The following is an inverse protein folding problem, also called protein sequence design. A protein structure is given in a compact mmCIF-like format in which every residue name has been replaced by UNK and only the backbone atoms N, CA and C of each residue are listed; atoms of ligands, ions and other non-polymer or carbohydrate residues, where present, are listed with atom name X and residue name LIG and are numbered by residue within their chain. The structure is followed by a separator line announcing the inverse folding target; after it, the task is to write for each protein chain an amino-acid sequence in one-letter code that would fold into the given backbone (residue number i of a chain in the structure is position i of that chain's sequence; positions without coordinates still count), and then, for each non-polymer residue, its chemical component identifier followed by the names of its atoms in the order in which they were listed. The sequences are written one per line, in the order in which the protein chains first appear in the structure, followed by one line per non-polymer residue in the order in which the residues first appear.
data_IF_039650397053
#
_entry.id   IF_039650397053
#
_cell.length_a   1.000
_cell.length_b   1.000
_cell.length_c   1.000
_cell.angle_alpha   90.00
_cell.angle_beta   90.00
_cell.angle_gamma   90.00
#
_symmetry.space_group_name_H-M   'P 1'
#
loop_
_entity.id
_entity.type
_entity.pdbx_description
1 polymer ?
#
# COMPACT_ATOMS: atom_id res chain seq x y z
N UNK A 1 -12.38 4.42 -33.32
CA UNK A 1 -11.24 3.71 -32.42
C UNK A 1 -10.99 4.77 -31.26
N UNK A 2 -10.59 4.52 -30.19
CA UNK A 2 -10.05 5.49 -29.02
C UNK A 2 -8.42 4.90 -29.05
N UNK A 3 -7.55 5.75 -29.57
CA UNK A 3 -6.31 5.73 -29.96
C UNK A 3 -5.11 5.08 -28.39
N UNK A 4 -6.16 5.44 -27.73
CA UNK A 4 -5.57 5.36 -25.56
C UNK A 4 -6.74 5.94 -25.08
N UNK A 5 -6.93 4.23 -23.98
CA UNK A 5 -7.26 3.49 -22.97
C UNK A 5 -7.46 4.78 -21.82
N UNK A 6 -6.46 5.79 -21.89
CA UNK A 6 -6.60 6.85 -21.00
C UNK A 6 -7.54 8.10 -21.21
N UNK A 7 -7.73 8.57 -22.57
CA UNK A 7 -8.22 8.94 -22.50
C UNK A 7 -9.96 9.15 -22.89
N UNK A 8 -10.22 7.89 -22.76
CA UNK A 8 -11.60 7.28 -23.35
C UNK A 8 -12.75 8.12 -22.75
N UNK A 9 -12.83 8.71 -21.22
CA UNK A 9 -14.03 9.17 -20.57
C UNK A 9 -13.68 10.74 -21.64
N UNK A 10 -12.63 11.02 -21.32
CA UNK A 10 -12.55 12.46 -21.78
C UNK A 10 -12.46 12.88 -23.36
N UNK A 11 -12.90 12.04 -23.93
CA UNK A 11 -12.94 12.02 -25.49
C UNK A 11 -14.79 11.82 -25.65
N UNK A 12 -15.45 10.68 -24.97
CA UNK A 12 -16.28 10.82 -24.77
C UNK A 12 -17.29 12.05 -24.12
N UNK A 13 -16.87 12.65 -23.10
CA UNK A 13 -17.49 13.93 -22.74
C UNK A 13 -17.33 14.89 -23.82
N UNK A 14 -16.29 14.99 -24.30
CA UNK A 14 -15.82 16.15 -25.17
C UNK A 14 -16.78 16.00 -26.39
N UNK A 15 -17.21 14.76 -27.16
CA UNK A 15 -17.78 14.36 -28.39
C UNK A 15 -19.45 14.76 -27.83
N UNK A 16 -19.79 14.42 -26.66
CA UNK A 16 -21.54 15.29 -26.05
C UNK A 16 -21.30 16.85 -25.99
N UNK A 17 -20.21 17.37 -26.49
CA UNK A 17 -20.14 19.13 -26.87
C UNK A 17 -21.06 20.12 -26.30
N UNK A 18 -21.48 19.32 -24.69
CA UNK A 18 -22.16 20.45 -23.71
C UNK A 18 -21.13 20.94 -23.40
N UNK A 19 -22.03 22.93 -22.98
CA UNK A 19 -21.17 23.60 -22.71
C UNK A 19 -20.28 23.54 -20.93
N UNK A 20 -18.80 23.44 -20.52
CA UNK A 20 -19.15 23.27 -19.33
C UNK A 20 -18.81 22.17 -18.81
N UNK A 21 -18.83 20.82 -19.13
CA UNK A 21 -19.13 19.75 -18.81
C UNK A 21 -17.33 18.57 -18.72
N UNK A 22 -16.52 19.40 -19.44
CA UNK A 22 -15.20 19.26 -19.21
C UNK A 22 -14.68 20.07 -18.11
N UNK A 23 -15.25 21.27 -17.67
CA UNK A 23 -14.58 21.61 -16.63
C UNK A 23 -15.02 21.32 -15.08
N UNK A 24 -16.53 21.03 -15.40
CA UNK A 24 -17.13 19.99 -14.09
C UNK A 24 -16.09 18.76 -13.67
N UNK A 25 -16.09 17.53 -15.45
CA UNK A 25 -14.89 16.90 -15.01
C UNK A 25 -14.10 16.45 -14.14
N UNK A 26 -13.05 17.68 -14.64
CA UNK A 26 -11.44 18.05 -14.71
C UNK A 26 -11.66 18.71 -12.78
N UNK A 27 -12.50 19.38 -12.55
CA UNK A 27 -13.05 19.72 -11.04
C UNK A 27 -13.00 18.78 -10.06
N UNK A 28 -14.08 17.81 -10.62
CA UNK A 28 -14.62 16.61 -9.81
C UNK A 28 -13.15 15.36 -9.57
N UNK A 29 -12.67 15.08 -10.62
CA UNK A 29 -11.35 14.59 -10.71
C UNK A 29 -10.46 15.11 -9.49
N UNK A 30 -9.92 16.43 -9.92
CA UNK A 30 -9.07 17.26 -8.73
C UNK A 30 -9.38 17.52 -7.52
N UNK A 31 -11.04 17.56 -7.19
CA UNK A 31 -11.25 17.15 -5.94
C UNK A 31 -11.06 16.01 -5.02
N UNK A 32 -11.88 14.92 -6.00
CA UNK A 32 -11.90 13.51 -5.56
C UNK A 32 -10.24 13.05 -5.02
N UNK A 33 -9.24 13.28 -6.26
CA UNK A 33 -7.75 13.27 -6.15
C UNK A 33 -7.05 13.91 -4.88
N UNK A 34 -7.50 15.55 -4.45
CA UNK A 34 -7.08 15.80 -3.63
C UNK A 34 -7.75 15.51 -2.26
N UNK A 35 -8.41 14.95 -2.29
CA UNK A 35 -9.35 14.20 -0.95
C UNK A 35 -8.95 12.67 -1.03
N UNK A 36 -8.29 12.17 -1.49
CA UNK A 36 -7.49 10.76 -1.50
C UNK A 36 -5.92 11.12 -0.99
N UNK A 37 -5.28 11.92 -1.50
CA UNK A 37 -3.89 12.34 -0.77
C UNK A 37 -3.91 12.93 0.13
N UNK A 38 -4.70 13.79 0.33
CA UNK A 38 -4.86 14.26 1.75
C UNK A 38 -4.75 13.41 3.41
N UNK A 39 -5.61 12.35 2.63
CA UNK A 39 -5.84 10.76 3.65
C UNK A 39 -4.83 10.05 3.99
N UNK A 40 -4.10 9.79 2.84
CA UNK A 40 -3.28 8.81 2.20
C UNK A 40 -1.72 9.55 3.32
N UNK A 41 -1.60 10.93 3.01
CA UNK A 41 -0.25 11.61 3.52
C UNK A 41 -1.10 11.77 5.22
N UNK A 42 -1.79 11.88 5.03
CA UNK A 42 -2.22 12.14 6.85
C UNK A 42 -1.89 10.73 7.43
N UNK A 43 -2.45 9.44 6.99
CA UNK A 43 -2.18 8.09 7.50
C UNK A 43 -0.81 7.95 7.77
N UNK A 44 0.19 8.42 6.70
CA UNK A 44 1.39 7.60 6.43
C UNK A 44 2.16 8.86 7.34
N UNK A 45 1.96 10.15 7.50
CA UNK A 45 2.77 10.97 8.77
C UNK A 45 2.21 10.65 9.94
N UNK A 46 0.90 10.36 10.26
CA UNK A 46 0.92 9.79 11.89
C UNK A 46 1.19 8.34 11.86
N UNK A 47 1.53 7.21 11.09
CA UNK A 47 2.25 6.23 11.25
C UNK A 47 3.58 6.62 11.56
N UNK A 48 3.72 7.31 10.72
CA UNK A 48 6.06 7.73 11.08
C UNK A 48 6.03 8.82 12.17
N UNK A 49 4.89 9.27 12.94
CA UNK A 49 5.34 10.25 14.06
C UNK A 49 4.88 9.30 15.09
N UNK A 50 3.89 8.90 14.96
CA UNK A 50 3.67 8.08 16.58
C UNK A 50 4.43 6.63 16.38
N UNK A 51 4.20 5.38 15.30
CA UNK A 51 4.80 4.73 15.54
C UNK A 51 6.53 4.29 15.05
N UNK A 52 6.80 5.82 14.85
CA UNK A 52 8.37 5.42 14.77
C UNK A 52 9.05 6.70 15.44
N UNK A 53 8.85 7.43 15.36
CA UNK A 53 9.59 8.91 15.54
C UNK A 53 8.99 9.13 17.10
N UNK A 54 7.97 8.79 17.65
CA UNK A 54 7.21 8.55 19.34
C UNK A 54 8.66 7.59 19.92
N UNK A 55 7.99 6.37 19.29
CA UNK A 55 8.46 5.51 19.75
C UNK A 55 9.49 4.82 20.25
N UNK A 56 10.74 5.48 19.14
CA UNK A 56 12.21 5.34 18.70
C UNK A 56 13.08 6.39 18.99
N UNK A 57 12.74 7.62 18.49
CA UNK A 57 13.79 8.53 18.55
C UNK A 57 13.08 9.45 19.56
N UNK A 58 12.12 9.93 19.82
CA UNK A 58 11.68 11.13 20.98
C UNK A 58 10.54 10.57 22.22
N UNK A 59 10.50 9.28 22.93
CA UNK A 59 9.42 9.17 23.34
C UNK A 59 8.70 10.50 24.64
N UNK A 60 9.12 11.49 25.06
CA UNK A 60 8.97 12.30 26.02
C UNK A 60 8.85 13.48 25.39
N UNK A 61 8.62 13.61 23.90
CA UNK A 61 8.41 15.00 23.64
C UNK A 61 6.77 15.57 23.94
N UNK A 62 6.51 16.82 23.58
CA UNK A 62 5.31 17.42 23.98
C UNK A 62 4.23 17.31 22.66
N UNK A 63 3.35 17.73 23.02
CA UNK A 63 2.02 17.29 21.86
C UNK A 63 2.45 18.18 20.62
N UNK A 64 2.86 19.46 20.96
CA UNK A 64 3.24 20.57 19.74
C UNK A 64 4.54 20.03 19.19
N UNK A 65 5.25 19.48 19.43
CA UNK A 65 6.43 18.90 18.97
C UNK A 65 5.90 17.59 18.01
N UNK A 66 5.46 16.91 18.57
CA UNK A 66 4.90 15.55 17.33
C UNK A 66 4.10 16.52 16.41
N UNK A 67 2.66 17.48 16.78
CA UNK A 67 2.27 17.99 15.63
C UNK A 67 3.12 18.20 14.69
N UNK A 68 4.44 19.29 14.96
CA UNK A 68 5.01 19.81 13.86
C UNK A 68 5.87 18.77 13.35
N UNK A 69 6.46 17.34 14.13
CA UNK A 69 6.75 16.89 13.23
C UNK A 69 5.77 15.63 12.64
N UNK A 70 4.73 15.27 12.75
CA UNK A 70 3.76 15.01 11.81
C UNK A 70 3.87 16.37 10.22
N UNK A 71 3.91 17.24 10.58
CA UNK A 71 3.47 18.32 9.34
C UNK A 71 5.10 17.98 8.71
N UNK A 72 6.02 17.98 9.12
CA UNK A 72 7.24 17.50 8.58
C UNK A 72 7.12 16.45 7.73
N UNK A 73 6.47 15.24 8.36
CA UNK A 73 6.51 14.20 7.30
C UNK A 73 5.51 14.28 6.83
N UNK A 74 4.50 15.11 6.70
CA UNK A 74 3.00 14.98 5.49
C UNK A 74 4.34 15.85 4.17
N UNK A 75 5.14 16.79 4.10
CA UNK A 75 5.55 17.51 3.23
C UNK A 75 6.83 16.75 2.99
N UNK A 76 7.39 15.60 3.79
CA UNK A 76 8.25 14.91 3.38
C UNK A 76 7.46 13.61 2.29
N UNK A 77 6.83 13.56 2.41
CA UNK A 77 5.60 12.26 2.01
C UNK A 77 4.87 12.65 1.10
N UNK A 78 4.59 14.01 0.89
CA UNK A 78 4.02 14.57 -0.28
C UNK A 78 5.09 15.01 -1.32
N UNK A 79 6.18 14.89 -1.17
CA UNK A 79 7.91 15.33 -1.77
C UNK A 79 8.18 13.90 -2.65
N UNK A 80 7.86 12.60 -1.38
CA UNK A 80 8.38 11.55 -1.59
C UNK A 80 7.73 10.85 -2.91
N UNK A 81 6.31 10.70 -2.91
CA UNK A 81 5.58 10.50 -4.26
C UNK A 81 5.58 11.51 -5.23
N UNK A 82 6.02 12.32 -5.69
CA UNK A 82 6.48 13.49 -6.72
C UNK A 82 7.44 12.71 -7.50
N UNK A 83 8.31 11.71 -6.86
CA UNK A 83 9.32 11.59 -7.87
C UNK A 83 8.23 10.10 -8.37
N UNK A 84 8.05 9.16 -8.22
CA UNK A 84 7.30 7.75 -8.36
C UNK A 84 6.04 8.56 -9.88
N UNK A 85 5.74 9.25 -9.63
CA UNK A 85 4.56 9.90 -10.15
C UNK A 85 5.02 10.52 -11.70
N UNK A 86 6.42 11.53 -11.25
CA UNK A 86 7.31 12.06 -12.44
C UNK A 86 7.81 10.77 -13.29
N UNK A 87 8.23 9.73 -13.13
CA UNK A 87 9.10 8.60 -13.49
C UNK A 87 7.86 7.69 -14.49
N UNK A 88 6.69 7.55 -14.07
CA UNK A 88 5.50 6.96 -14.30
C UNK A 88 5.28 7.74 -15.73
N UNK A 89 4.72 9.19 -15.74
CA UNK A 89 4.53 9.81 -16.84
C UNK A 89 4.66 10.10 -18.11
N UNK A 90 6.60 9.31 -17.71
CA UNK A 90 7.07 9.03 -19.09
C UNK A 90 6.82 7.58 -20.08
N UNK A 91 6.22 7.20 -19.30
CA UNK A 91 5.32 5.81 -19.41
C UNK A 91 4.70 5.60 -20.48
N UNK A 92 4.32 4.54 -21.38
CA UNK A 92 3.49 4.83 -22.63
C UNK A 92 1.90 4.21 -22.00
N UNK A 93 2.05 3.12 -21.11
CA UNK A 93 1.94 2.38 -20.47
C UNK A 93 0.11 2.85 -19.88
N UNK A 94 -1.33 2.04 -20.03
CA UNK A 94 -2.12 2.20 -19.15
C UNK A 94 -1.69 2.47 -17.80
N UNK A 95 -2.76 3.88 -17.69
CA UNK A 95 -1.91 4.38 -16.19
C UNK A 95 -2.80 3.72 -15.17
N UNK A 96 -4.27 3.17 -15.55
CA UNK A 96 -5.35 2.15 -14.44
C UNK A 96 -4.58 0.81 -14.52
N UNK A 97 -4.18 0.12 -15.55
CA UNK A 97 -3.21 -1.19 -15.34
C UNK A 97 -2.38 -0.85 -14.69
N UNK A 98 -1.33 0.00 -14.53
CA UNK A 98 -0.18 -0.09 -13.69
C UNK A 98 -0.45 0.49 -11.85
N UNK A 99 -1.60 1.29 -11.87
CA UNK A 99 -1.92 1.25 -10.78
C UNK A 99 -2.35 -0.17 -10.14
N UNK A 100 -3.28 -0.59 -11.10
CA UNK A 100 -3.82 -2.04 -10.44
C UNK A 100 -2.60 -3.13 -9.96
N UNK A 101 -1.81 -3.24 -10.33
CA UNK A 101 -0.81 -3.94 -10.80
C UNK A 101 -0.02 -3.63 -9.72
N UNK A 102 0.34 -2.16 -9.26
CA UNK A 102 1.27 -2.24 -8.09
C UNK A 102 0.25 -2.42 -6.95
N UNK A 103 -0.89 -2.19 -6.87
CA UNK A 103 -1.68 -2.58 -5.63
C UNK A 103 -2.10 -4.07 -5.70
N UNK A 104 -2.23 -4.97 -6.33
CA UNK A 104 -1.80 -5.99 -6.30
C UNK A 104 -0.90 -6.65 -5.41
N UNK A 105 0.27 -6.36 -5.54
CA UNK A 105 1.81 -6.59 -4.62
C UNK A 105 1.11 -6.16 -3.23
N UNK A 106 0.47 -4.99 -2.98
CA UNK A 106 0.08 -4.99 -1.66
C UNK A 106 -1.20 -5.81 -1.05
N UNK A 107 -2.30 -6.24 -1.83
CA UNK A 107 -3.36 -6.78 -1.50
C UNK A 107 -3.18 -7.94 -0.85
N UNK A 108 -2.06 -9.01 -1.46
CA UNK A 108 -1.83 -10.45 -1.44
C UNK A 108 -0.97 -10.32 0.23
N UNK A 109 -0.26 -9.46 0.90
CA UNK A 109 0.30 -9.45 1.90
C UNK A 109 -0.84 -8.66 2.79
N UNK A 110 -1.74 -7.82 2.42
CA UNK A 110 -2.48 -7.24 3.56
C UNK A 110 -3.74 -8.68 3.89
N UNK A 111 -3.84 -9.22 3.34
CA UNK A 111 -4.88 -10.10 3.32
C UNK A 111 -4.23 -11.53 4.37
N UNK A 112 -2.58 -11.50 4.10
CA UNK A 112 -2.32 -12.32 5.34
C UNK A 112 -2.26 -11.61 6.33
N UNK A 113 -1.40 -10.82 6.24
CA UNK A 113 -1.14 -9.90 7.77
C UNK A 113 -2.46 -10.14 8.42
N UNK A 114 -3.60 -9.34 7.72
CA UNK A 114 -5.11 -9.85 8.64
C UNK A 114 -5.59 -10.97 8.98
N UNK A 115 -5.93 -11.54 7.74
CA UNK A 115 -6.08 -13.12 7.95
C UNK A 115 -5.15 -14.18 9.29
N UNK A 116 -3.75 -13.99 9.15
CA UNK A 116 -3.15 -14.80 9.90
C UNK A 116 -3.45 -13.45 11.32
N UNK A 117 -2.92 -12.80 11.50
CA UNK A 117 -3.52 -11.79 12.51
C UNK A 117 -4.80 -12.37 13.51
N UNK A 118 -5.75 -12.60 12.64
CA UNK A 118 -6.94 -12.87 13.53
C UNK A 118 -7.26 -14.28 13.70
N UNK A 119 -6.84 -15.04 12.31
CA UNK A 119 -7.23 -16.28 12.60
C UNK A 119 -5.70 -17.10 12.96
N UNK A 120 -4.79 -16.98 12.85
CA UNK A 120 -3.76 -17.82 13.31
C UNK A 120 -3.40 -17.64 14.65
N UNK A 121 -3.23 -18.78 15.62
CA UNK A 121 -2.53 -18.65 16.63
C UNK A 121 -1.58 -18.75 16.87
N UNK A 122 -0.74 -19.57 16.09
CA UNK A 122 0.70 -19.56 15.73
C UNK A 122 1.36 -19.19 14.77
N UNK A 123 0.86 -17.81 14.25
CA UNK A 123 2.09 -16.69 13.76
C UNK A 123 2.44 -15.52 14.77
N UNK A 124 3.43 -15.86 14.56
CA UNK A 124 5.12 -14.70 15.38
C UNK A 124 4.79 -13.32 14.11
N UNK A 125 4.75 -12.32 14.96
CA UNK A 125 5.65 -11.12 13.96
C UNK A 125 6.42 -10.89 13.28
N UNK A 126 7.28 -12.29 13.89
CA UNK A 126 8.86 -12.28 12.80
C UNK A 126 8.25 -12.95 11.97
N UNK A 127 7.81 -13.91 12.09
CA UNK A 127 7.48 -14.90 10.92
C UNK A 127 6.43 -14.22 10.01
N UNK A 128 5.45 -13.23 10.49
CA UNK A 128 4.99 -12.38 9.30
C UNK A 128 5.75 -11.47 8.46
N UNK A 129 6.76 -11.04 8.97
CA UNK A 129 7.72 -9.91 8.58
C UNK A 129 8.46 -10.52 7.38
N UNK A 130 8.59 -12.16 7.52
CA UNK A 130 9.36 -12.51 6.92
C UNK A 130 8.92 -13.12 5.50
N UNK A 131 7.05 -13.64 6.19
CA UNK A 131 6.39 -14.15 4.46
C UNK A 131 6.00 -12.54 3.82
N UNK A 132 5.78 -11.50 4.41
CA UNK A 132 5.60 -10.42 3.89
C UNK A 132 7.18 -9.97 2.92
N UNK A 133 7.92 -10.13 3.06
CA UNK A 133 9.01 -10.15 2.20
C UNK A 133 9.74 -10.96 1.25
N UNK A 134 9.09 -11.99 1.70
CA UNK A 134 9.69 -13.27 0.85
C UNK A 134 8.36 -13.09 -0.16
N UNK A 135 7.20 -13.09 0.29
CA UNK A 135 5.70 -12.64 -0.67
C UNK A 135 6.03 -11.41 -1.73
N UNK A 136 6.52 -10.78 -1.58
CA UNK A 136 7.28 -9.47 -2.54
C UNK A 136 8.26 -9.81 -3.41
N UNK A 137 9.34 -10.99 -2.50
CA UNK A 137 10.47 -11.06 -3.48
C UNK A 137 10.20 -12.33 -4.51
N UNK A 138 9.24 -12.92 -4.59
CA UNK A 138 8.59 -14.06 -5.28
C UNK A 138 7.93 -13.30 -6.53
N UNK A 139 6.52 -12.37 -5.67
CA UNK A 139 6.03 -11.51 -7.00
C UNK A 139 6.82 -10.71 -7.48
N UNK A 140 8.20 -10.27 -7.15
CA UNK A 140 8.99 -9.37 -8.30
C UNK A 140 9.53 -10.33 -9.04
N UNK A 141 9.99 -11.77 -8.95
CA UNK A 141 10.13 -12.41 -9.43
C UNK A 141 8.80 -12.79 -10.51
N UNK A 142 8.30 -13.33 -10.12
CA UNK A 142 6.95 -13.34 -10.99
C UNK A 142 6.92 -12.38 -12.06
N UNK A 143 6.46 -11.40 -11.81
CA UNK A 143 6.67 -9.84 -12.65
C UNK A 143 7.39 -9.95 -13.44
N UNK A 144 8.83 -10.30 -13.27
CA UNK A 144 9.87 -9.77 -14.18
C UNK A 144 10.11 -11.29 -15.33
N UNK A 145 9.55 -12.23 -14.51
CA UNK A 145 10.26 -13.35 -15.58
C UNK A 145 9.04 -14.32 -16.03
N UNK A 146 7.74 -13.62 -15.75
CA UNK A 146 6.49 -14.32 -16.13
C UNK A 146 5.50 -13.99 -16.95
N UNK A 147 5.04 -13.86 -18.31
CA UNK A 147 3.73 -13.38 -18.49
C UNK A 147 2.57 -13.93 -17.61
N UNK A 148 2.15 -13.87 -16.45
CA UNK A 148 1.29 -13.83 -15.95
C UNK A 148 0.32 -12.40 -15.39
N UNK A 149 -1.13 -12.83 -15.79
CA UNK A 149 -2.09 -11.39 -15.62
C UNK A 149 -1.51 -11.26 -14.18
N UNK A 150 -1.85 -9.88 -14.11
CA UNK A 150 -1.42 -8.92 -13.06
C UNK A 150 -2.25 -8.98 -11.94
N UNK A 151 -3.88 -9.59 -12.41
CA UNK A 151 -4.80 -10.00 -10.72
C UNK A 151 -4.57 -11.14 -10.25
N UNK A 152 -3.57 -12.08 -11.12
CA UNK A 152 -3.19 -13.05 -9.98
C UNK A 152 -1.97 -12.66 -8.88
N UNK A 153 -1.38 -12.20 -9.18
CA UNK A 153 -0.48 -11.42 -7.88
C UNK A 153 -1.00 -11.26 -6.56
N UNK A 154 -2.23 -10.90 -6.66
CA UNK A 154 -3.14 -11.04 -5.11
C UNK A 154 -2.86 -12.77 -4.47
N UNK A 155 -3.25 -13.51 -5.59
CA UNK A 155 -3.35 -14.69 -4.61
C UNK A 155 -2.12 -15.29 -4.58
N UNK A 156 -1.20 -15.02 -5.59
CA UNK A 156 0.33 -15.87 -5.38
C UNK A 156 0.87 -15.20 -4.21
N UNK A 157 0.73 -13.85 -3.90
CA UNK A 157 1.16 -13.21 -3.19
C UNK A 157 0.76 -13.38 -2.09
N UNK A 158 -0.77 -13.83 -1.49
CA UNK A 158 -1.46 -14.01 -0.70
C UNK A 158 -0.72 -15.24 -0.09
N UNK A 159 -0.92 -16.64 -0.90
CA UNK A 159 -0.90 -18.07 -0.68
C UNK A 159 0.82 -17.97 -0.19
N UNK A 160 1.85 -17.46 -0.98
CA UNK A 160 3.71 -17.41 -0.46
C UNK A 160 3.27 -16.36 1.11
N UNK A 161 3.16 -15.60 1.38
CA UNK A 161 3.03 -14.46 2.39
C UNK A 161 2.31 -15.78 3.54
N UNK A 162 1.20 -16.11 3.36
CA UNK A 162 0.54 -16.87 4.66
C UNK A 162 1.53 -18.47 4.47
N UNK A 163 1.79 -18.90 3.38
CA UNK A 163 2.75 -20.71 3.78
C UNK A 163 4.14 -19.85 4.24
N UNK A 164 4.49 -18.97 3.98
CA UNK A 164 6.04 -18.82 4.17
C UNK A 164 6.09 -17.87 5.72
N UNK A 165 4.97 -17.17 6.06
CA UNK A 165 4.70 -16.63 8.14
C UNK A 165 4.24 -17.74 8.58
N UNK A 166 3.97 -18.90 8.16
CA UNK A 166 3.08 -19.97 9.19
C UNK A 166 4.78 -20.96 9.44
N UNK A 167 5.53 -21.09 8.42
CA UNK A 167 6.97 -21.94 8.30
C UNK A 167 7.60 -21.40 9.09
N UNK A 168 7.89 -19.82 8.96
CA UNK A 168 8.77 -19.05 9.66
C UNK A 168 8.12 -18.55 10.95
N UNK A 169 7.33 -18.71 11.12
CA UNK A 169 7.23 -18.80 12.62
C UNK A 169 6.74 -20.09 13.79
N UNK A 170 6.75 -21.20 13.11
CA UNK A 170 7.20 -22.28 13.36
C UNK A 170 9.07 -22.47 13.42
N UNK A 171 9.22 -22.22 12.70
CA UNK A 171 10.87 -22.41 13.08
C UNK A 171 12.01 -21.67 13.87
N UNK A 172 11.29 -20.38 14.03
CA UNK A 172 11.57 -19.19 14.46
C UNK A 172 12.04 -19.43 16.04
N UNK A 173 10.20 -19.46 16.06
CA UNK A 173 9.78 -19.19 17.48
C UNK A 173 9.45 -20.51 18.07
N UNK A 174 8.99 -21.39 17.28
CA UNK A 174 8.99 -22.81 17.82
C UNK A 174 7.50 -23.04 18.79
N UNK A 175 7.31 -24.15 19.50
CA UNK A 175 5.87 -24.02 20.56
C UNK A 175 5.96 -22.20 21.21
N UNK A 176 6.71 -21.53 21.52
CA UNK A 176 6.58 -20.36 22.26
C UNK A 176 5.53 -19.39 21.69
N UNK A 177 5.27 -19.23 20.37
CA UNK A 177 4.05 -18.38 20.04
C UNK A 177 2.55 -18.56 21.08
N UNK A 178 2.73 -19.46 21.34
CA UNK A 178 1.21 -19.63 22.16
C UNK A 178 0.98 -18.95 23.44
N UNK A 179 2.43 -18.74 24.18
CA UNK A 179 2.22 -18.23 25.18
C UNK A 179 2.07 -16.62 25.74
N UNK A 180 2.47 -16.03 24.46
CA UNK A 180 2.52 -14.39 24.13
C UNK A 180 1.26 -13.60 24.23
N UNK A 181 0.42 -14.38 23.64
CA UNK A 181 -1.36 -13.89 23.47
C UNK A 181 -1.68 -14.15 24.57
N UNK A 182 -1.56 -14.72 25.85
CA UNK A 182 -2.66 -14.79 27.18
C UNK A 182 -1.65 -13.94 28.21
N UNK A 183 -0.54 -13.52 28.06
CA UNK A 183 -0.09 -12.59 29.08
C UNK A 183 -0.21 -11.16 29.52
N UNK A 184 -1.15 -10.86 28.14
CA UNK A 184 -1.48 -9.24 28.17
C UNK A 184 -3.13 -9.27 28.94
N UNK A 185 -3.82 -10.46 29.10
CA UNK A 185 -4.99 -10.00 29.90
C UNK A 185 -4.92 -10.43 31.46
N UNK A 186 -3.93 -10.02 32.28
CA UNK A 186 -3.84 -10.54 33.77
C UNK A 186 -3.32 -9.34 34.08
#
# INVERSE_FOLDING_TARGET
DFDNGNTIILDFASSLAIPGLMGIIAAAVIAASMSSLDSAFNSMSTVTTIDFYQKYVKPDATSEHYLLASRIFTIFWALAIIIPAFMYTKSNGSVLETLSKVGSYFVGAKLAMFGLGFFSKHTTEKGLITGVVAGFGVLWWVASNTDIAWPWYCAIGGIVNISVSIGASLIIDGRQAEYSRYSVQG
#
